data_IF_915987054447
#
_entry.id   IF_915987054447
#
_cell.length_a   1.000
_cell.length_b   1.000
_cell.length_c   1.000
_cell.angle_alpha   90.00
_cell.angle_beta   90.00
_cell.angle_gamma   90.00
#
_symmetry.space_group_name_H-M   'P 1'
#
loop_
_entity.id
_entity.type
_entity.pdbx_description
1 polymer ?
#
# COMPACT_ATOMS: atom_id res chain seq x y z
N UNK A 1 12.89 15.97 -21.67
CA UNK A 1 12.31 13.78 -21.78
C UNK A 1 12.43 14.13 -20.12
N UNK A 2 13.59 13.72 -19.75
CA UNK A 2 13.87 12.95 -18.65
C UNK A 2 13.46 14.12 -16.91
N UNK A 3 13.54 15.43 -17.72
CA UNK A 3 12.81 16.55 -16.71
C UNK A 3 11.73 16.50 -16.76
N UNK A 4 10.76 16.20 -17.72
CA UNK A 4 9.18 16.20 -17.92
C UNK A 4 8.68 15.30 -17.16
N UNK A 5 9.62 14.01 -17.02
CA UNK A 5 8.78 12.54 -16.52
C UNK A 5 9.06 12.62 -14.93
N UNK A 6 10.09 13.43 -14.89
CA UNK A 6 10.28 14.10 -13.07
C UNK A 6 9.23 14.93 -12.64
N UNK A 7 8.50 15.88 -13.64
CA UNK A 7 7.63 17.43 -13.15
C UNK A 7 6.24 15.91 -12.73
N UNK A 8 6.09 15.14 -14.16
CA UNK A 8 5.09 14.61 -13.88
C UNK A 8 4.51 13.35 -12.60
N UNK A 9 6.34 12.90 -12.34
CA UNK A 9 6.08 11.89 -11.16
C UNK A 9 5.38 12.76 -9.88
N UNK A 10 6.53 14.05 -9.95
CA UNK A 10 6.25 15.04 -8.69
C UNK A 10 4.78 14.96 -8.83
N UNK A 11 4.43 15.57 -9.55
CA UNK A 11 2.46 16.02 -9.53
C UNK A 11 1.53 14.60 -8.92
N UNK A 12 1.90 13.04 -9.86
CA UNK A 12 1.33 12.40 -9.11
C UNK A 12 1.80 11.73 -7.69
N UNK A 13 2.89 11.77 -7.21
CA UNK A 13 3.07 11.51 -5.85
C UNK A 13 2.42 12.62 -5.09
N UNK A 14 2.65 13.66 -5.10
CA UNK A 14 2.15 14.84 -4.31
C UNK A 14 0.43 14.61 -4.25
N UNK A 15 -0.04 14.54 -5.13
CA UNK A 15 -1.59 14.29 -5.64
C UNK A 15 -1.94 13.02 -5.35
N UNK A 16 -1.21 11.86 -4.88
CA UNK A 16 -1.80 10.41 -4.13
C UNK A 16 -1.84 11.10 -2.72
N UNK A 17 -0.45 11.41 -2.11
CA UNK A 17 0.00 11.32 -0.88
C UNK A 17 -0.97 12.82 -0.41
N UNK A 18 -1.46 13.85 -0.52
CA UNK A 18 -2.19 14.95 -0.40
C UNK A 18 -4.18 14.25 0.14
N UNK A 19 -4.31 12.74 -1.06
CA UNK A 19 -5.40 12.16 -1.05
C UNK A 19 -5.47 10.83 0.07
N UNK A 20 -4.63 10.39 0.24
CA UNK A 20 -3.97 9.83 2.07
C UNK A 20 -3.86 10.37 3.16
N UNK A 21 -3.64 11.81 3.10
CA UNK A 21 -3.10 13.07 4.33
C UNK A 21 -4.90 13.17 4.97
N UNK A 22 -5.57 13.54 3.48
CA UNK A 22 -7.39 13.87 3.80
C UNK A 22 -8.19 12.45 4.00
N UNK A 23 -7.40 11.17 4.06
CA UNK A 23 -8.25 10.18 3.85
C UNK A 23 -8.08 9.87 5.79
N UNK A 24 -6.76 10.24 6.08
CA UNK A 24 -6.75 9.93 7.68
C UNK A 24 -7.59 11.09 8.67
N UNK A 25 -8.16 12.20 7.95
CA UNK A 25 -8.46 13.35 8.55
C UNK A 25 -7.33 14.30 8.63
N UNK A 26 -6.59 14.39 8.18
CA UNK A 26 -5.34 15.30 8.42
C UNK A 26 -5.54 16.60 7.74
N UNK A 27 -5.51 17.82 7.40
CA UNK A 27 -5.52 18.83 6.91
C UNK A 27 -3.74 19.12 6.51
N UNK A 28 -2.82 18.27 7.22
CA UNK A 28 -1.73 18.19 7.01
C UNK A 28 -0.67 17.40 5.97
N UNK A 29 -0.10 17.11 5.06
CA UNK A 29 0.68 16.82 4.53
C UNK A 29 2.44 16.28 5.27
N UNK A 30 1.83 14.64 6.09
CA UNK A 30 2.93 14.36 6.36
C UNK A 30 3.98 13.37 5.47
N UNK A 31 5.74 13.19 6.36
CA UNK A 31 5.90 12.12 5.12
C UNK A 31 5.35 10.60 5.22
N UNK A 32 4.76 10.42 6.05
CA UNK A 32 3.89 8.80 5.77
C UNK A 32 3.41 8.64 4.66
N UNK A 33 2.47 10.09 4.33
CA UNK A 33 1.40 9.88 3.44
C UNK A 33 2.55 10.04 1.73
N UNK A 34 3.41 10.15 1.82
CA UNK A 34 4.54 10.37 0.52
C UNK A 34 5.10 8.72 0.45
N UNK A 35 5.78 8.49 1.39
CA UNK A 35 6.09 7.12 1.99
C UNK A 35 5.29 6.24 0.98
N UNK A 36 4.09 6.31 2.29
CA UNK A 36 3.04 4.89 1.50
C UNK A 36 2.90 4.81 0.19
N UNK A 37 3.00 5.63 -0.36
CA UNK A 37 2.39 5.71 -1.83
C UNK A 37 4.09 5.53 -2.88
N UNK A 38 5.02 5.43 -2.42
CA UNK A 38 5.73 4.96 -3.24
C UNK A 38 6.19 3.94 -2.86
N UNK A 39 6.21 3.33 -1.58
CA UNK A 39 6.31 1.82 -1.23
C UNK A 39 5.16 0.82 -2.09
N UNK A 40 3.94 1.69 -2.29
CA UNK A 40 2.85 0.79 -2.42
C UNK A 40 2.76 0.32 -3.90
N UNK A 41 3.28 1.99 -4.58
CA UNK A 41 2.61 2.07 -6.02
C UNK A 41 3.92 1.88 -6.91
N UNK A 42 5.01 2.21 -6.48
CA UNK A 42 6.24 2.57 -7.18
C UNK A 42 7.39 1.30 -6.65
N UNK A 43 6.97 0.31 -5.66
CA UNK A 43 7.75 -0.47 -5.06
C UNK A 43 9.24 0.26 -4.42
N UNK A 44 9.50 1.92 -4.45
CA UNK A 44 10.35 2.36 -3.76
C UNK A 44 10.43 2.76 -2.34
N UNK A 45 11.51 2.19 -1.78
CA UNK A 45 11.89 2.35 -0.56
C UNK A 45 12.72 2.88 -0.32
N UNK A 46 12.47 3.90 0.82
CA UNK A 46 13.64 5.14 1.16
C UNK A 46 14.07 4.78 2.54
N UNK A 47 15.25 4.35 2.76
CA UNK A 47 16.00 4.32 4.09
C UNK A 47 16.09 5.58 5.11
N UNK A 48 16.12 5.66 5.93
CA UNK A 48 15.91 6.85 7.06
C UNK A 48 14.24 7.16 7.23
N UNK A 49 13.50 6.67 6.39
CA UNK A 49 12.29 7.27 6.28
C UNK A 49 10.98 6.65 6.45
N UNK A 50 10.15 6.51 7.78
CA UNK A 50 9.75 5.32 8.51
C UNK A 50 9.64 4.40 8.89
N UNK A 51 10.37 4.33 9.52
CA UNK A 51 10.68 2.85 9.97
C UNK A 51 10.85 3.30 12.18
N UNK A 52 9.33 2.81 12.76
CA UNK A 52 9.32 2.48 14.24
C UNK A 52 8.39 1.25 13.52
N UNK A 53 7.66 0.59 13.11
CA UNK A 53 7.11 -0.89 13.23
C UNK A 53 7.45 -0.86 11.75
N UNK A 54 8.49 -1.97 12.04
CA UNK A 54 8.45 -2.87 10.44
C UNK A 54 7.16 -3.64 10.61
N UNK A 55 6.32 -3.73 9.58
CA UNK A 55 4.99 -4.15 9.44
C UNK A 55 4.90 -5.41 9.38
N UNK A 56 4.79 -6.43 10.22
CA UNK A 56 4.56 -8.25 9.82
C UNK A 56 3.69 -8.21 9.17
N UNK A 57 3.81 -8.67 7.73
CA UNK A 57 2.73 -9.13 6.58
C UNK A 57 1.46 -9.80 7.28
N UNK A 58 0.77 -9.08 8.09
CA UNK A 58 -0.49 -10.04 8.13
C UNK A 58 -1.44 -10.25 7.36
N UNK A 59 -1.40 -11.61 7.21
CA UNK A 59 -2.08 -12.24 6.39
C UNK A 59 -3.22 -12.01 6.43
N UNK A 60 -4.15 -11.04 5.25
CA UNK A 60 -5.23 -10.83 5.22
C UNK A 60 -6.15 -12.04 6.06
N UNK A 61 -7.25 -11.41 7.16
CA UNK A 61 -7.71 -12.64 8.15
C UNK A 61 -9.02 -13.02 7.29
N UNK A 62 -8.84 -14.04 7.34
CA UNK A 62 -9.44 -15.66 5.99
C UNK A 62 -11.05 -15.47 6.70
N UNK A 63 -12.10 -15.10 6.01
CA UNK A 63 -13.72 -14.88 6.50
C UNK A 63 -13.87 -16.60 6.57
N UNK A 64 -14.80 -17.11 7.64
CA UNK A 64 -15.41 -18.31 7.54
C UNK A 64 -15.87 -19.03 6.20
N UNK A 65 -16.53 -17.96 5.62
CA UNK A 65 -16.96 -18.48 4.10
C UNK A 65 -16.23 -18.60 3.28
N UNK A 66 -14.76 -17.74 3.75
CA UNK A 66 -13.43 -18.18 2.52
C UNK A 66 -12.86 -19.46 2.85
N UNK A 67 -12.95 -19.89 4.56
CA UNK A 67 -12.53 -20.99 4.87
C UNK A 67 -12.94 -22.29 4.69
N UNK A 68 -14.41 -21.82 4.39
CA UNK A 68 -15.20 -22.93 4.55
C UNK A 68 -15.41 -23.21 2.74
N UNK A 69 -15.06 -22.66 1.71
CA UNK A 69 -15.13 -22.73 0.53
C UNK A 69 -13.89 -23.24 0.18
N UNK A 70 -12.72 -22.91 0.82
CA UNK A 70 -11.08 -23.56 0.43
C UNK A 70 -11.47 -25.04 0.87
N UNK A 71 -12.19 -25.76 1.90
CA UNK A 71 -12.58 -27.07 2.31
C UNK A 71 -13.38 -27.51 1.12
N UNK A 72 -14.46 -26.91 0.66
CA UNK A 72 -15.32 -27.64 -0.38
C UNK A 72 -13.80 -27.94 -1.77
N UNK A 73 -13.28 -26.95 -2.22
CA UNK A 73 -12.15 -26.74 -3.36
C UNK A 73 -11.56 -28.53 -3.15
N UNK A 74 -10.32 -28.02 -2.16
CA UNK A 74 -9.63 -29.45 -1.04
C UNK A 74 -10.37 -30.47 -1.05
N UNK A 75 -11.54 -30.70 -1.16
CA UNK A 75 -12.28 -32.19 -1.44
C UNK A 75 -12.65 -32.53 -2.55
N UNK A 76 -12.87 -31.52 -3.17
CA UNK A 76 -12.90 -32.25 -4.71
C UNK A 76 -11.56 -32.35 -5.57
N UNK A 77 -10.55 -31.79 -5.26
CA UNK A 77 -9.30 -31.67 -6.05
C UNK A 77 -8.19 -33.00 -5.57
N UNK A 78 -9.01 -33.79 -4.58
CA UNK A 78 -8.46 -35.08 -3.72
C UNK A 78 -9.07 -36.20 -4.79
N UNK A 79 -10.19 -36.05 -5.33
CA UNK A 79 -10.95 -37.29 -6.39
C UNK A 79 -9.95 -37.25 -7.79
#
# INVERSE_FOLDING_TARGET
MLLQIADDFIESVVTAACQLARHRKSSTLEVKDVQLHLERQWNMWIPGFGSEEIRPYKKACTTEAHKQRMALIRKTTKK
#
